data_IF_061463686347
#
_entry.id   IF_061463686347
#
_cell.length_a   1.000
_cell.length_b   1.000
_cell.length_c   1.000
_cell.angle_alpha   90.00
_cell.angle_beta   90.00
_cell.angle_gamma   90.00
#
_symmetry.space_group_name_H-M   'P 1'
#
loop_
_entity.id
_entity.type
_entity.pdbx_description
1 polymer ?
#
# COMPACT_ATOMS: atom_id res chain seq x y z
N UNK A 1 -27.28 -23.05 1.29
CA UNK A 1 -26.68 -22.17 0.84
C UNK A 1 -25.20 -23.27 0.67
N UNK A 2 -24.23 -22.48 0.29
CA UNK A 2 -22.68 -22.78 0.43
C UNK A 2 -21.93 -22.15 1.38
N UNK A 3 -21.56 -23.03 2.17
CA UNK A 3 -20.67 -22.28 3.29
C UNK A 3 -19.18 -21.75 2.84
N UNK A 4 -18.92 -22.43 1.78
CA UNK A 4 -17.32 -22.02 1.30
C UNK A 4 -18.15 -20.68 0.61
N UNK A 5 -18.92 -20.74 -0.07
CA UNK A 5 -19.23 -19.40 -0.64
C UNK A 5 -19.81 -18.14 0.06
N UNK A 6 -20.42 -18.16 1.39
CA UNK A 6 -20.37 -17.09 2.67
C UNK A 6 -19.01 -16.72 3.11
N UNK A 7 -17.76 -17.51 3.47
CA UNK A 7 -16.75 -17.13 3.91
C UNK A 7 -16.20 -15.99 2.59
N UNK A 8 -16.12 -17.04 1.66
CA UNK A 8 -15.16 -15.93 0.29
C UNK A 8 -16.11 -14.36 0.37
N UNK A 9 -17.49 -14.26 0.54
CA UNK A 9 -18.20 -13.21 0.63
C UNK A 9 -17.68 -12.15 2.03
N UNK A 10 -17.86 -12.71 2.95
CA UNK A 10 -17.13 -12.05 3.96
C UNK A 10 -15.45 -11.59 4.01
N UNK A 11 -14.78 -12.21 3.41
CA UNK A 11 -13.45 -12.18 3.50
C UNK A 11 -13.34 -10.64 2.11
N UNK A 12 -13.89 -10.85 1.06
CA UNK A 12 -14.05 -9.59 0.14
C UNK A 12 -14.73 -8.25 0.77
N UNK A 13 -15.70 -8.23 2.06
CA UNK A 13 -15.96 -7.86 2.56
C UNK A 13 -15.09 -6.85 3.31
N UNK A 14 -14.27 -7.87 4.02
CA UNK A 14 -13.28 -7.47 5.36
C UNK A 14 -12.15 -6.93 3.78
N UNK A 15 -11.73 -7.18 3.08
CA UNK A 15 -10.64 -6.60 2.36
C UNK A 15 -11.16 -5.41 1.81
N UNK A 16 -12.36 -5.07 1.70
CA UNK A 16 -12.79 -4.12 0.95
C UNK A 16 -13.00 -2.46 1.90
N UNK A 17 -13.38 -3.12 2.93
CA UNK A 17 -13.56 -2.04 4.45
C UNK A 17 -12.06 -1.56 4.82
N UNK A 18 -10.81 -2.67 4.26
CA UNK A 18 -9.65 -1.93 4.87
C UNK A 18 -8.88 -1.36 3.93
N UNK A 19 -9.56 -1.78 2.70
CA UNK A 19 -9.08 -0.99 1.06
C UNK A 19 -9.67 0.63 1.39
N UNK A 20 -10.29 0.81 1.48
CA UNK A 20 -11.33 2.08 2.28
C UNK A 20 -10.40 3.01 2.83
N UNK A 21 -9.45 2.28 3.42
CA UNK A 21 -9.00 3.24 4.80
C UNK A 21 -7.50 3.33 4.94
N UNK A 22 -6.99 2.68 4.34
CA UNK A 22 -5.18 2.52 3.79
C UNK A 22 -5.05 3.80 2.73
N UNK A 23 -3.63 4.20 3.34
CA UNK A 23 -2.78 5.05 2.16
C UNK A 23 -1.76 4.92 2.36
N UNK A 24 -1.17 5.51 1.72
CA UNK A 24 0.54 5.25 1.58
C UNK A 24 0.88 5.24 2.97
N UNK A 25 0.41 5.91 3.34
CA UNK A 25 1.40 6.10 5.28
C UNK A 25 0.92 4.95 6.14
N UNK A 26 -0.03 4.51 5.88
CA UNK A 26 -0.33 2.63 6.66
C UNK A 26 0.36 1.58 5.61
N UNK A 27 0.76 1.84 4.53
CA UNK A 27 1.30 0.61 3.86
C UNK A 27 2.67 0.88 3.99
N UNK A 28 3.60 2.42 4.09
CA UNK A 28 4.99 2.07 4.87
C UNK A 28 5.18 2.14 6.15
N UNK A 29 4.17 2.27 6.68
CA UNK A 29 4.36 1.87 8.39
C UNK A 29 4.58 0.13 8.30
N UNK A 30 3.40 -0.71 7.47
CA UNK A 30 3.26 -1.90 7.45
C UNK A 30 4.90 -2.44 6.58
N UNK A 31 5.45 -1.72 5.85
CA UNK A 31 6.44 -2.11 5.20
C UNK A 31 7.69 -2.01 6.23
N UNK A 32 7.59 -1.02 6.74
CA UNK A 32 8.76 -0.59 7.34
C UNK A 32 8.46 -1.47 8.89
N UNK A 33 7.57 -2.16 9.33
CA UNK A 33 7.29 -2.57 10.19
C UNK A 33 8.47 -4.02 10.64
N UNK A 34 8.07 -4.58 12.16
CA UNK A 34 9.03 -5.65 12.33
C UNK A 34 8.63 -6.85 11.42
N UNK A 35 7.39 -7.06 11.22
CA UNK A 35 7.06 -8.46 10.30
C UNK A 35 7.94 -8.36 9.09
N UNK A 36 8.07 -7.13 8.45
CA UNK A 36 8.07 -7.01 6.91
C UNK A 36 9.25 -6.37 6.63
N UNK A 37 10.05 -5.67 7.59
CA UNK A 37 11.46 -4.77 7.13
C UNK A 37 12.28 -5.28 6.18
N UNK A 38 12.81 -6.72 7.56
CA UNK A 38 14.25 -7.42 6.70
C UNK A 38 13.71 -8.32 5.64
N UNK A 39 12.47 -8.88 4.97
CA UNK A 39 12.32 -8.89 4.05
C UNK A 39 11.85 -8.01 2.55
N UNK A 40 11.67 -7.03 3.12
CA UNK A 40 11.46 -5.40 2.10
C UNK A 40 12.99 -5.14 2.00
N UNK A 41 14.14 -5.08 2.70
CA UNK A 41 15.47 -4.81 2.58
C UNK A 41 16.00 -5.18 1.85
N UNK A 42 16.03 -7.31 2.00
CA UNK A 42 16.74 -7.81 1.27
C UNK A 42 16.58 -7.65 -0.21
N UNK A 43 14.99 -7.44 -0.38
CA UNK A 43 14.32 -7.31 -1.69
C UNK A 43 15.32 -6.03 -2.56
N UNK A 44 15.39 -4.62 -1.99
CA UNK A 44 15.74 -3.78 -2.04
C UNK A 44 17.18 -3.73 -3.40
N UNK A 45 17.14 -3.54 -4.56
CA UNK A 45 17.63 -3.13 -5.50
C UNK A 45 18.83 -2.30 -4.87
N UNK A 46 19.81 -2.33 -5.70
CA UNK A 46 21.11 -1.43 -5.69
C UNK A 46 20.11 0.28 -6.30
N UNK A 47 20.06 1.49 -5.93
CA UNK A 47 18.86 1.99 -6.17
C UNK A 47 19.66 3.40 -5.99
N UNK A 48 19.42 4.44 -6.87
CA UNK A 48 19.99 6.32 -6.48
C UNK A 48 18.65 6.65 -5.25
N UNK A 49 19.46 7.67 -5.13
CA UNK A 49 18.48 8.59 -4.53
C UNK A 49 17.99 9.48 -4.70
N UNK A 50 16.32 9.10 -4.43
CA UNK A 50 14.93 9.75 -5.41
C UNK A 50 14.25 10.57 -4.46
N UNK A 51 13.65 11.68 -4.95
CA UNK A 51 12.47 12.11 -4.52
C UNK A 51 11.78 11.25 -3.23
N UNK A 52 11.86 10.20 -3.22
CA UNK A 52 10.88 9.29 -2.86
C UNK A 52 11.48 8.20 -3.15
N UNK A 53 12.18 7.58 -1.61
CA UNK A 53 12.93 6.03 -1.88
C UNK A 53 12.18 5.09 -2.56
N UNK A 54 12.72 3.89 -2.59
CA UNK A 54 11.74 2.95 -2.78
C UNK A 54 10.73 2.33 -2.21
N UNK A 55 11.12 2.13 -1.09
CA UNK A 55 9.67 2.09 -0.33
C UNK A 55 8.73 2.42 0.28
N UNK A 56 8.93 4.27 0.39
CA UNK A 56 7.54 5.32 -0.06
C UNK A 56 7.08 5.10 -1.81
N UNK A 57 8.27 4.85 -2.78
CA UNK A 57 7.78 4.56 -3.90
C UNK A 57 6.67 3.41 -3.86
N UNK A 58 6.81 2.22 -3.22
CA UNK A 58 6.19 0.96 -3.15
C UNK A 58 4.88 0.94 -2.38
N UNK A 59 4.63 2.06 -1.14
CA UNK A 59 3.87 2.12 -0.59
C UNK A 59 2.91 2.97 -1.27
N UNK A 60 2.78 3.95 -1.96
CA UNK A 60 2.51 4.62 -2.83
C UNK A 60 1.74 3.64 -3.79
N UNK A 61 2.74 3.13 -4.61
CA UNK A 61 1.94 2.45 -5.64
C UNK A 61 1.01 1.36 -4.88
N UNK A 62 0.78 0.43 -4.06
CA UNK A 62 -0.19 -0.31 -3.30
C UNK A 62 -1.21 0.44 -2.87
N UNK A 63 -1.26 2.13 -2.53
CA UNK A 63 -2.17 2.70 -2.02
C UNK A 63 -3.29 2.67 -3.54
N UNK A 64 -2.21 3.46 -4.56
CA UNK A 64 -3.02 3.81 -6.11
C UNK A 64 -3.60 2.53 -6.33
N UNK A 65 -3.07 1.04 -6.38
CA UNK A 65 -3.99 0.32 -6.62
C UNK A 65 -5.06 -0.34 -6.49
N UNK A 66 -5.07 0.05 -5.02
CA UNK A 66 -6.50 -0.42 -4.12
C UNK A 66 -7.18 0.81 -4.35
N UNK A 67 -6.45 1.98 -4.41
CA UNK A 67 -7.70 3.20 -4.48
C UNK A 67 -8.87 2.66 -5.97
N UNK A 68 -10.13 3.51 -5.68
CA UNK A 68 -11.45 3.58 -6.33
C UNK A 68 -10.66 4.68 -7.35
N UNK A 69 -9.88 5.39 -7.22
CA UNK A 69 -9.25 6.23 -8.50
C UNK A 69 -7.62 5.96 -8.20
N UNK A 70 -7.31 4.84 -9.32
CA UNK A 70 -5.91 4.29 -9.65
C UNK A 70 -5.22 5.42 -10.57
N UNK A 71 -5.14 6.74 -10.06
CA UNK A 71 -4.76 8.31 -10.88
C UNK A 71 -3.08 7.85 -10.20
N UNK A 72 -2.17 8.09 -10.74
CA UNK A 72 -0.64 7.86 -10.46
C UNK A 72 -0.53 9.09 -10.21
N UNK A 73 -0.78 10.18 -10.64
CA UNK A 73 -0.67 12.04 -10.31
C UNK A 73 -1.38 11.93 -8.83
N UNK A 74 -2.42 11.49 -8.69
CA UNK A 74 -3.23 11.74 -7.44
C UNK A 74 -2.50 10.80 -6.69
N UNK A 75 -1.83 9.75 -6.24
CA UNK A 75 -0.61 9.08 -5.34
C UNK A 75 0.33 9.96 -4.89
N UNK A 76 0.75 10.44 -6.00
CA UNK A 76 1.93 11.62 -5.90
C UNK A 76 1.35 12.60 -5.62
N UNK A 77 0.71 13.03 -6.17
CA UNK A 77 0.22 14.68 -4.94
C UNK A 77 -0.39 14.26 -3.53
N UNK A 78 -1.08 13.54 -3.45
CA UNK A 78 -0.92 12.97 -2.06
C UNK A 78 0.32 13.24 -0.87
N UNK A 79 1.22 12.37 -1.65
CA UNK A 79 2.39 11.95 -0.82
C UNK A 79 3.00 13.51 -0.45
N UNK A 80 3.25 14.28 -2.01
CA UNK A 80 3.90 15.35 -1.80
C UNK A 80 3.32 17.11 -0.82
N UNK A 81 2.25 16.45 -1.02
CA UNK A 81 1.29 17.46 0.18
C UNK A 81 1.21 17.10 1.93
N UNK A 82 1.85 15.82 2.09
CA UNK A 82 1.92 15.25 3.53
C UNK A 82 3.35 15.32 3.73
N UNK A 83 4.64 15.61 2.93
CA UNK A 83 6.16 16.22 3.14
C UNK A 83 5.89 17.40 3.93
N UNK A 84 5.26 18.66 2.79
CA UNK A 84 5.15 20.18 3.25
C UNK A 84 4.64 20.01 4.63
#
# INVERSE_FOLDING_TARGET
>A
MNPRRQAVIHQQQRARRHTSNTDAYAFFNLLTGPELFEHVESLLPFHRERLFPPTETLSMFMAQALSADRSCQKAVNEMAVKQL
#
